data_IF_578394704771
#
_entry.id   IF_578394704771
#
_cell.length_a   1.000
_cell.length_b   1.000
_cell.length_c   1.000
_cell.angle_alpha   90.00
_cell.angle_beta   90.00
_cell.angle_gamma   90.00
#
_symmetry.space_group_name_H-M   'P 1'
#
loop_
_entity.id
_entity.type
_entity.pdbx_description
1 polymer ?
#
# COMPACT_ATOMS: atom_id res chain seq x y z
N UNK A 1 8.87 -7.85 9.60
CA UNK A 1 8.10 -6.88 10.12
C UNK A 1 7.11 -7.01 11.45
N UNK A 2 6.66 -7.90 12.05
CA UNK A 2 6.03 -8.11 13.30
C UNK A 2 6.79 -7.21 14.27
N UNK A 3 8.10 -6.87 14.24
CA UNK A 3 9.16 -6.52 16.02
C UNK A 3 8.91 -5.06 15.23
N UNK A 4 8.34 -4.42 14.27
CA UNK A 4 8.13 -2.33 14.12
C UNK A 4 7.09 -2.02 15.07
N UNK A 5 6.64 -2.55 15.80
CA UNK A 5 5.36 -2.05 16.50
C UNK A 5 5.55 -1.26 17.81
N UNK A 6 6.85 -1.58 18.21
CA UNK A 6 6.88 -0.44 19.35
C UNK A 6 7.38 1.07 19.03
N UNK A 7 7.50 1.51 17.69
CA UNK A 7 8.08 2.71 17.60
C UNK A 7 7.08 3.37 16.93
N UNK A 8 6.36 3.28 16.38
CA UNK A 8 5.32 3.70 15.45
C UNK A 8 4.71 4.36 15.74
N UNK A 9 4.20 5.86 15.45
CA UNK A 9 3.68 6.41 15.88
C UNK A 9 1.81 6.26 15.97
N UNK A 10 0.58 6.84 16.57
CA UNK A 10 -0.09 6.55 16.89
C UNK A 10 -0.74 6.80 15.86
N UNK A 11 -0.37 8.02 15.30
CA UNK A 11 -1.33 9.35 14.15
C UNK A 11 -1.58 8.62 13.00
N UNK A 12 -2.97 8.21 12.48
CA UNK A 12 -2.84 7.67 11.11
C UNK A 12 -1.96 8.57 10.01
N UNK A 13 -1.30 8.00 9.53
CA UNK A 13 -0.78 8.92 8.10
C UNK A 13 -2.24 9.27 7.05
N UNK A 14 -1.49 10.97 6.66
CA UNK A 14 -2.33 11.38 6.04
C UNK A 14 -2.88 10.43 4.55
N UNK A 15 -1.78 10.19 4.05
CA UNK A 15 -2.15 9.24 3.09
C UNK A 15 -3.83 8.27 3.17
N UNK A 16 -3.96 7.33 4.16
CA UNK A 16 -5.17 6.55 4.71
C UNK A 16 -6.36 7.40 5.26
N UNK A 17 -5.97 8.68 5.46
CA UNK A 17 -7.29 9.77 5.70
C UNK A 17 -8.07 9.90 4.36
N UNK A 18 -6.66 10.01 3.39
CA UNK A 18 -7.42 10.80 2.00
C UNK A 18 -7.50 9.83 1.17
N UNK A 19 -7.10 8.39 1.51
CA UNK A 19 -7.67 7.49 0.67
C UNK A 19 -8.04 6.15 1.81
N UNK A 20 -9.11 6.03 1.97
CA UNK A 20 -10.16 4.92 2.51
C UNK A 20 -10.39 3.79 1.41
N UNK A 21 -10.30 2.28 2.13
CA UNK A 21 -11.47 1.37 1.41
C UNK A 21 -12.39 1.46 1.83
N UNK A 22 -13.57 2.41 1.72
CA UNK A 22 -14.54 2.64 1.64
C UNK A 22 -15.42 1.51 0.80
N UNK A 23 -17.32 1.19 1.06
CA UNK A 23 -17.71 1.30 0.00
C UNK A 23 -17.52 1.62 -1.33
N UNK A 24 -17.37 0.50 -2.02
CA UNK A 24 -17.36 1.40 -3.95
C UNK A 24 -16.57 2.30 -3.93
N UNK A 25 -15.25 1.81 -3.17
CA UNK A 25 -14.06 2.77 -3.58
C UNK A 25 -12.98 1.68 -3.35
N UNK A 26 -12.80 0.17 -2.98
CA UNK A 26 -12.13 -0.52 -3.06
C UNK A 26 -11.09 -0.26 -3.84
N UNK A 27 -11.18 -0.56 -4.82
CA UNK A 27 -10.58 -0.75 -6.36
C UNK A 27 -9.48 0.51 -6.46
N UNK A 28 -10.27 1.86 -5.84
CA UNK A 28 -9.56 3.03 -6.14
C UNK A 28 -8.77 3.38 -4.77
N UNK A 29 -8.89 2.47 -3.82
CA UNK A 29 -7.52 2.61 -2.84
C UNK A 29 -6.53 1.66 -3.35
N UNK A 30 -6.69 0.55 -3.81
CA UNK A 30 -5.78 -0.80 -4.06
C UNK A 30 -5.07 -0.15 -5.08
N UNK A 31 -5.71 0.78 -5.67
CA UNK A 31 -4.42 1.41 -7.94
C UNK A 31 -4.17 2.03 -6.47
N UNK A 32 -3.64 2.81 -5.79
CA UNK A 32 -3.53 3.94 -4.77
C UNK A 32 -2.35 3.66 -3.96
N UNK A 33 -2.88 2.75 -3.41
CA UNK A 33 -1.71 1.80 -2.50
C UNK A 33 -0.35 0.91 -3.42
N UNK A 34 -1.18 0.17 -4.36
CA UNK A 34 -0.22 -0.49 -4.93
C UNK A 34 1.40 0.50 -5.88
N UNK A 35 0.59 1.70 -6.51
CA UNK A 35 1.83 2.70 -6.62
C UNK A 35 2.66 2.56 -5.78
N UNK A 36 1.84 3.55 -4.12
CA UNK A 36 2.51 3.79 -3.41
C UNK A 36 3.64 2.80 -2.52
N UNK A 37 3.42 1.21 -3.35
CA UNK A 37 4.25 0.41 -2.11
C UNK A 37 5.15 0.14 -3.30
N UNK A 38 5.35 0.56 -4.75
CA UNK A 38 6.49 0.71 -5.82
C UNK A 38 7.21 1.43 -5.09
N UNK A 39 6.65 2.53 -4.69
CA UNK A 39 7.76 3.73 -4.21
C UNK A 39 9.40 2.84 -3.22
N UNK A 40 8.36 2.08 -2.38
CA UNK A 40 9.38 1.26 -0.87
C UNK A 40 10.27 0.68 -1.86
N UNK A 41 9.71 0.15 -3.12
CA UNK A 41 11.06 -0.85 -3.77
C UNK A 41 12.61 -0.13 -4.04
N UNK A 42 12.90 1.58 -4.02
CA UNK A 42 13.72 1.55 -3.91
C UNK A 42 14.75 2.35 -3.14
N UNK A 43 13.87 1.18 -1.32
CA UNK A 43 14.41 1.85 -0.11
C UNK A 43 16.53 0.52 0.33
N UNK A 44 16.94 0.87 1.19
CA UNK A 44 17.42 -0.15 1.45
C UNK A 44 17.35 -1.48 1.91
N UNK A 45 17.16 -2.25 1.08
CA UNK A 45 15.76 -3.70 1.40
C UNK A 45 16.19 -4.71 0.78
N UNK A 46 16.76 -5.84 1.71
CA UNK A 46 16.60 -6.89 0.80
C UNK A 46 16.05 -7.34 -0.42
N UNK A 47 17.04 -8.11 -1.31
CA UNK A 47 16.63 -8.52 -2.27
C UNK A 47 14.98 -9.36 -2.84
N UNK A 48 14.96 -10.33 -1.82
CA UNK A 48 13.50 -11.01 -1.51
C UNK A 48 12.86 -10.37 -1.01
N UNK A 49 12.63 -9.28 -0.35
CA UNK A 49 11.59 -8.89 -0.33
C UNK A 49 11.23 -7.57 -0.26
N UNK A 50 12.33 -6.98 -1.61
CA UNK A 50 11.73 -6.15 -2.85
C UNK A 50 11.10 -6.99 -3.70
N UNK A 51 11.37 -8.32 -4.01
CA UNK A 51 10.80 -9.07 -4.84
C UNK A 51 9.37 -9.14 -4.69
N UNK A 52 8.91 -9.32 -3.04
CA UNK A 52 7.64 -9.65 -2.89
C UNK A 52 6.87 -8.21 -3.16
N UNK A 53 7.61 -7.26 -2.40
CA UNK A 53 6.95 -5.75 -2.52
C UNK A 53 6.19 -5.44 -4.32
N UNK A 54 7.17 -5.94 -4.66
CA UNK A 54 6.66 -5.94 -6.99
C UNK A 54 5.82 -6.83 -7.12
N UNK A 55 5.78 -7.65 -6.48
CA UNK A 55 4.93 -9.36 -6.50
C UNK A 55 3.02 -8.71 -6.27
N UNK A 56 3.35 -8.06 -5.18
CA UNK A 56 2.13 -7.13 -4.23
C UNK A 56 1.46 -6.03 -5.45
N UNK A 57 2.20 -5.16 -5.68
CA UNK A 57 2.12 -4.35 -6.34
C UNK A 57 1.92 -4.25 -7.75
N UNK A 58 2.21 -5.19 -8.69
CA UNK A 58 2.14 -5.43 -9.77
C UNK A 58 0.83 -6.44 -9.85
N UNK A 59 1.12 -7.26 -9.39
CA UNK A 59 -0.34 -8.19 -9.05
C UNK A 59 -1.49 -7.33 -8.67
N UNK A 60 -1.47 -6.64 -7.96
CA UNK A 60 -2.48 -5.54 -7.59
C UNK A 60 -3.59 -4.93 -8.45
N UNK A 61 -1.73 -3.52 -9.41
CA UNK A 61 -2.23 -3.33 -10.70
C UNK A 61 -3.37 -4.04 -11.52
N UNK A 62 -2.39 -5.23 -11.78
CA UNK A 62 -3.14 -6.14 -12.76
C UNK A 62 -4.84 -6.73 -12.84
N UNK A 63 -4.40 -6.92 -11.48
CA UNK A 63 -6.10 -7.42 -11.08
C UNK A 63 -7.00 -6.63 -10.75
N UNK A 64 -6.99 -5.28 -10.62
CA UNK A 64 -7.60 -4.22 -10.37
C UNK A 64 -8.16 -3.72 -11.86
N UNK A 65 -7.14 -4.00 -12.52
CA UNK A 65 -7.98 -3.63 -14.46
C UNK A 65 -7.97 -1.57 -14.04
N UNK A 66 -7.10 -0.92 -13.38
CA UNK A 66 -7.17 0.05 -13.41
C UNK A 66 -6.24 1.03 -14.09
N UNK A 67 -6.60 1.75 -15.11
CA UNK A 67 -6.05 2.75 -15.85
C UNK A 67 -5.13 3.75 -15.20
N UNK A 68 -4.04 4.35 -15.05
CA UNK A 68 -3.53 4.88 -14.15
C UNK A 68 -4.04 6.82 -14.34
N UNK A 69 -4.65 6.85 -13.25
CA UNK A 69 -5.29 8.49 -13.56
C UNK A 69 -4.15 8.86 -12.62
N UNK A 70 -3.42 9.44 -13.41
CA UNK A 70 -2.41 10.39 -13.06
C UNK A 70 -2.45 11.06 -11.96
N UNK A 71 -1.71 11.25 -10.62
CA UNK A 71 -0.77 12.36 -9.97
C UNK A 71 -0.48 11.27 -9.17
N UNK A 72 0.56 10.57 -9.27
CA UNK A 72 1.61 9.96 -8.47
C UNK A 72 2.31 11.72 -7.95
N UNK A 73 2.05 12.00 -6.38
CA UNK A 73 2.49 12.75 -6.05
C UNK A 73 4.12 12.31 -5.38
N UNK A 74 5.07 13.38 -5.71
CA UNK A 74 6.87 12.84 -5.92
C UNK A 74 6.85 13.39 -4.12
N UNK A 75 6.04 12.70 -3.45
CA UNK A 75 6.54 13.00 -1.83
C UNK A 75 7.73 11.93 -1.47
N UNK A 76 8.81 12.30 -1.28
CA UNK A 76 10.08 12.14 -1.39
C UNK A 76 10.50 11.04 -0.15
N UNK A 77 10.91 9.98 -0.37
CA UNK A 77 11.42 8.94 0.32
C UNK A 77 11.80 9.31 1.88
N UNK A 78 10.77 8.79 3.26
CA UNK A 78 11.37 8.75 4.14
C UNK A 78 10.84 6.80 4.28
N UNK A 79 12.37 6.06 4.98
CA UNK A 79 12.16 4.58 4.89
C UNK A 79 11.31 4.50 6.55
N UNK A 80 9.96 5.20 6.24
CA UNK A 80 9.08 4.73 7.15
C UNK A 80 8.27 3.33 6.76
N UNK A 81 9.22 1.92 7.99
CA UNK A 81 8.56 1.13 7.79
C UNK A 81 7.40 1.04 8.39
N UNK A 82 7.15 1.95 9.49
CA UNK A 82 6.11 1.52 10.12
C UNK A 82 4.55 2.15 9.17
N UNK A 83 4.49 3.07 8.12
CA UNK A 83 3.73 3.32 6.97
C UNK A 83 3.73 2.20 6.11
N UNK A 84 5.18 1.74 5.91
CA UNK A 84 4.66 0.48 4.75
C UNK A 84 4.07 -0.76 5.07
N UNK A 85 4.69 -0.89 6.56
CA UNK A 85 3.58 -2.36 7.37
C UNK A 85 2.19 -1.33 7.01
N UNK A 86 1.82 -0.35 7.75
CA UNK A 86 0.20 -0.18 7.60
C UNK A 86 -0.37 -0.13 6.55
N UNK A 87 0.55 0.48 5.33
CA UNK A 87 0.27 0.12 4.24
C UNK A 87 0.10 -1.61 3.73
N UNK A 88 0.80 -2.11 4.12
CA UNK A 88 0.37 -3.59 3.51
C UNK A 88 -0.93 -4.41 4.53
N UNK A 89 -0.94 -4.00 5.46
CA UNK A 89 -1.86 -4.58 6.49
C UNK A 89 -3.39 -3.95 5.69
N UNK A 90 -3.47 -2.40 5.57
CA UNK A 90 -4.76 -2.15 4.88
C UNK A 90 -4.53 -2.67 3.23
N UNK A 91 -3.98 -3.25 2.43
CA UNK A 91 -4.31 -3.23 1.02
C UNK A 91 -4.48 -4.94 1.32
N UNK A 92 -4.05 -5.75 2.32
CA UNK A 92 -4.47 -7.47 2.70
C UNK A 92 -6.02 -7.16 3.36
N UNK A 93 -6.48 -6.40 4.37
CA UNK A 93 -8.09 -6.24 4.29
C UNK A 93 -8.88 -5.69 3.73
N UNK A 94 -8.19 -5.17 2.80
CA UNK A 94 -9.18 -4.43 1.47
C UNK A 94 -9.22 -5.01 0.17
N UNK A 95 -8.53 -6.13 0.08
CA UNK A 95 -8.58 -7.28 -0.38
C UNK A 95 -9.72 -8.32 -0.01
N UNK A 96 -9.69 -8.95 1.12
CA UNK A 96 -10.52 -9.17 2.23
C UNK A 96 -11.61 -9.03 1.83
N UNK A 97 -12.09 -7.85 2.09
CA UNK A 97 -13.23 -6.92 1.86
C UNK A 97 -13.78 -7.42 0.53
N UNK A 98 -13.13 -6.97 -0.36
CA UNK A 98 -13.86 -7.41 -1.98
C UNK A 98 -13.92 -9.55 -2.17
N UNK A 99 -13.24 -10.02 -1.67
CA UNK A 99 -12.96 -11.66 -2.04
C UNK A 99 -14.49 -11.95 -0.89
N UNK A 100 -14.69 -11.19 -0.29
CA UNK A 100 -16.01 -11.60 0.93
C UNK A 100 -16.95 -11.12 0.49
N UNK A 101 -17.00 -10.42 -0.83
CA UNK A 101 -18.40 -10.07 -1.24
C UNK A 101 -19.24 -9.10 -0.53
N UNK A 102 -19.01 -8.18 0.54
CA UNK A 102 -19.58 -6.95 1.31
C UNK A 102 -20.31 -6.13 0.30
#
# INVERSE_FOLDING_TARGET
MLDIDNDCLKKEPNFFRRHSCADKKEAAFLNRAAYKLEQFVKMNITTDFELHLLKVSQGTLKLINCTKEETISKETKKNDWCFLKALIQKIKTCWNKILRGH
#
